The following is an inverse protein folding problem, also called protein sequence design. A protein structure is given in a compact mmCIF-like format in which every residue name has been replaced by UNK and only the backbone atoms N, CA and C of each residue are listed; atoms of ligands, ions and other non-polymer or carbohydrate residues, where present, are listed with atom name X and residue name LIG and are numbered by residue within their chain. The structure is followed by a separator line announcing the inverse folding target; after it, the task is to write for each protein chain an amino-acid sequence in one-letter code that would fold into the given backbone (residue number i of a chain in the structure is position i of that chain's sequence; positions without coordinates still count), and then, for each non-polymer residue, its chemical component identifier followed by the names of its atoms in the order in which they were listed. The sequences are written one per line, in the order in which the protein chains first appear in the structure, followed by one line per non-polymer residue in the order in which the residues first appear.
data_IF_135918284711
#
_entry.id   IF_135918284711
#
_cell.length_a   1.000
_cell.length_b   1.000
_cell.length_c   1.000
_cell.angle_alpha   90.00
_cell.angle_beta   90.00
_cell.angle_gamma   90.00
#
_symmetry.space_group_name_H-M   'P 1'
#
loop_
_entity.id
_entity.type
_entity.pdbx_description
1 polymer ?
#
# COMPACT_ATOMS: atom_id res chain seq x y z
N UNK A 1 -50.22 31.71 -23.72
CA UNK A 1 -49.93 31.26 -22.46
C UNK A 1 -48.62 30.61 -22.15
N UNK A 2 -48.04 30.68 -21.12
CA UNK A 2 -46.92 30.12 -20.54
C UNK A 2 -47.14 29.04 -19.90
N UNK A 3 -46.06 27.96 -20.50
CA UNK A 3 -46.20 26.94 -19.55
C UNK A 3 -44.06 26.85 -20.41
N UNK A 4 -43.30 26.97 -19.06
CA UNK A 4 -42.16 27.39 -19.01
C UNK A 4 -41.39 25.38 -18.43
N UNK A 5 -40.90 25.13 -19.35
CA UNK A 5 -39.86 24.21 -19.24
C UNK A 5 -39.06 24.42 -17.88
N UNK A 6 -39.95 24.05 -16.95
CA UNK A 6 -38.62 24.15 -15.87
C UNK A 6 -37.56 23.02 -15.63
N UNK A 7 -36.10 23.39 -16.00
CA UNK A 7 -35.18 23.41 -15.90
C UNK A 7 -34.74 22.65 -14.76
N UNK A 8 -35.34 21.35 -14.10
CA UNK A 8 -34.71 20.78 -13.00
C UNK A 8 -33.27 20.80 -12.49
N UNK A 9 -33.38 21.83 -11.96
CA UNK A 9 -31.79 22.23 -11.43
C UNK A 9 -30.70 20.38 -11.23
N UNK A 10 -29.90 20.39 -11.76
CA UNK A 10 -28.75 19.03 -11.38
C UNK A 10 -28.09 20.17 -10.06
N UNK A 11 -28.96 19.44 -8.75
CA UNK A 11 -28.00 19.70 -7.73
C UNK A 11 -27.11 18.50 -7.85
N UNK A 12 -26.09 19.54 -7.92
CA UNK A 12 -24.39 18.49 -8.34
C UNK A 12 -24.36 18.24 -6.39
N UNK A 13 -24.45 16.91 -6.71
CA UNK A 13 -23.62 16.08 -5.24
C UNK A 13 -21.63 15.78 -5.60
N UNK A 14 -21.28 17.94 -5.18
CA UNK A 14 -19.87 17.56 -4.82
C UNK A 14 -20.54 18.04 -3.52
N UNK A 15 -20.10 16.65 -2.36
CA UNK A 15 -19.33 16.54 -0.94
C UNK A 15 -18.43 15.43 -1.03
N UNK A 16 -17.55 15.78 -0.97
CA UNK A 16 -15.56 15.18 -0.48
C UNK A 16 -14.76 14.33 -1.65
N UNK A 17 -15.19 14.44 -2.80
CA UNK A 17 -14.27 14.44 -3.73
C UNK A 17 -13.02 15.58 -3.67
N UNK A 18 -11.77 14.85 -3.01
CA UNK A 18 -10.78 15.95 -3.10
C UNK A 18 -10.82 16.96 -4.41
N UNK A 19 -10.42 18.57 -3.61
CA UNK A 19 -9.59 19.43 -3.92
C UNK A 19 -9.95 20.44 -3.19
N UNK A 20 -9.17 20.80 -2.38
CA UNK A 20 -8.24 22.37 -2.68
C UNK A 20 -7.18 22.74 -3.17
N UNK A 21 -6.90 23.01 -3.90
CA UNK A 21 -6.81 23.42 -4.76
C UNK A 21 -5.54 24.42 -4.86
N UNK A 22 -4.62 24.14 -5.78
CA UNK A 22 -3.40 24.80 -6.56
C UNK A 22 -3.72 26.64 -5.69
N UNK A 23 -3.23 26.83 -4.87
CA UNK A 23 -2.21 27.78 -4.98
C UNK A 23 -1.01 27.88 -5.17
N UNK A 24 -0.81 28.17 -6.66
CA UNK A 24 0.89 28.69 -6.79
C UNK A 24 1.16 29.81 -6.46
N UNK A 25 1.26 30.03 -5.20
CA UNK A 25 2.49 31.01 -5.26
C UNK A 25 4.29 30.83 -5.91
N UNK A 26 4.30 31.21 -6.49
CA UNK A 26 5.45 30.96 -6.84
C UNK A 26 6.43 31.62 -6.41
N UNK A 27 6.86 30.72 -4.83
CA UNK A 27 7.85 30.81 -4.28
C UNK A 27 8.91 30.02 -4.47
N UNK A 28 10.23 30.55 -5.22
CA UNK A 28 11.47 30.77 -5.84
C UNK A 28 11.99 30.46 -4.47
N UNK A 29 12.19 29.04 -4.12
CA UNK A 29 12.91 28.57 -3.41
C UNK A 29 14.06 28.33 -3.63
N UNK A 30 15.35 29.23 -3.50
CA UNK A 30 16.70 29.25 -3.87
C UNK A 30 17.22 27.80 -3.03
N UNK A 31 16.73 26.98 -2.84
CA UNK A 31 17.21 25.96 -2.21
C UNK A 31 18.51 25.54 -2.84
N UNK A 32 19.70 25.88 -2.36
CA UNK A 32 21.12 25.36 -2.85
C UNK A 32 21.41 24.22 -3.62
N UNK A 33 21.72 24.01 -4.73
CA UNK A 33 22.00 22.93 -4.94
C UNK A 33 22.87 21.58 -5.04
N UNK A 34 23.88 22.38 -3.62
CA UNK A 34 24.72 21.54 -2.96
C UNK A 34 24.35 20.51 -2.02
N UNK A 35 23.19 20.08 -1.87
CA UNK A 35 22.78 18.82 -0.65
C UNK A 35 21.65 18.00 -1.63
N UNK A 36 21.96 18.11 -2.88
CA UNK A 36 21.06 16.67 -3.44
C UNK A 36 22.18 15.28 -3.44
N UNK A 37 22.07 14.61 -2.47
CA UNK A 37 22.61 13.42 -1.84
C UNK A 37 22.36 12.36 -3.44
N UNK A 38 23.62 12.29 -4.29
CA UNK A 38 23.66 11.17 -5.18
C UNK A 38 22.54 10.15 -5.20
N UNK A 39 21.21 10.58 -6.18
CA UNK A 39 19.99 9.37 -5.58
C UNK A 39 20.64 8.11 -5.96
N UNK A 40 21.06 7.38 -5.40
CA UNK A 40 21.75 5.71 -5.51
C UNK A 40 20.71 5.14 -6.37
N UNK A 41 20.38 5.65 -7.48
CA UNK A 41 19.26 4.23 -8.32
C UNK A 41 19.80 3.08 -8.29
N UNK A 42 20.11 2.11 -7.09
CA UNK A 42 20.39 0.61 -6.97
C UNK A 42 20.24 0.01 -8.52
N UNK A 43 20.52 -0.75 -9.65
CA UNK A 43 20.66 -1.18 -10.63
C UNK A 43 20.34 -2.80 -10.31
N UNK A 44 19.10 -2.78 -10.95
CA UNK A 44 18.24 -4.38 -10.86
C UNK A 44 19.72 -5.22 -11.23
N UNK A 45 21.07 -5.17 -11.62
CA UNK A 45 22.03 -5.87 -11.97
C UNK A 45 23.08 -5.92 -10.55
N UNK A 46 23.20 -5.09 -9.91
CA UNK A 46 23.96 -5.00 -8.50
C UNK A 46 23.32 -5.93 -7.31
N UNK A 47 24.25 -6.69 -7.22
CA UNK A 47 23.89 -7.89 -6.05
C UNK A 47 24.63 -6.83 -4.74
N UNK A 48 23.70 -7.13 -3.92
CA UNK A 48 23.41 -6.43 -2.45
C UNK A 48 23.53 -7.31 -1.16
N UNK A 49 24.33 -6.74 -0.65
CA UNK A 49 24.02 -7.77 1.22
C UNK A 49 22.81 -7.54 2.26
N UNK A 50 22.30 -8.70 2.11
CA UNK A 50 21.21 -8.15 3.22
C UNK A 50 21.52 -7.54 4.77
N UNK A 51 20.79 -6.67 5.28
CA UNK A 51 21.13 -6.10 6.74
C UNK A 51 20.73 -7.21 7.66
N UNK A 52 19.57 -8.03 7.82
CA UNK A 52 18.97 -8.85 8.55
C UNK A 52 19.97 -10.18 8.30
N UNK A 53 20.07 -11.22 7.84
CA UNK A 53 20.44 -12.20 7.12
C UNK A 53 21.69 -12.26 6.94
N UNK A 54 22.53 -11.28 6.40
CA UNK A 54 23.87 -11.02 6.28
C UNK A 54 24.34 -11.66 4.52
N UNK A 55 23.14 -12.86 4.84
CA UNK A 55 23.51 -13.04 2.68
C UNK A 55 23.52 -12.63 1.35
N UNK A 56 24.30 -12.75 0.57
CA UNK A 56 24.52 -11.45 -0.71
C UNK A 56 23.11 -12.18 -1.41
N UNK A 57 22.15 -10.94 -1.78
CA UNK A 57 21.55 -11.62 -3.24
C UNK A 57 21.59 -10.89 -4.24
N UNK A 58 21.73 -11.84 -5.51
CA UNK A 58 21.80 -11.37 -6.46
C UNK A 58 20.71 -10.91 -7.47
N UNK A 59 20.74 -10.34 -8.54
CA UNK A 59 19.54 -9.61 -9.06
C UNK A 59 18.95 -11.45 -9.65
N UNK A 60 17.14 -11.07 -9.57
CA UNK A 60 16.50 -12.43 -10.13
C UNK A 60 16.45 -12.72 -11.20
N UNK A 61 16.80 -13.78 -11.31
CA UNK A 61 16.95 -14.65 -12.60
C UNK A 61 15.70 -13.97 -13.90
N UNK A 62 14.57 -14.11 -13.18
CA UNK A 62 13.14 -13.29 -14.34
C UNK A 62 12.55 -12.52 -12.95
N UNK A 63 11.19 -11.65 -13.34
CA UNK A 63 10.56 -11.39 -12.75
C UNK A 63 10.53 -9.67 -12.10
N UNK A 64 10.20 -8.78 -12.68
CA UNK A 64 10.54 -7.60 -11.32
C UNK A 64 12.13 -7.03 -11.28
N UNK A 65 12.18 -6.12 -11.77
CA UNK A 65 13.53 -5.23 -11.81
C UNK A 65 13.28 -4.75 -9.96
N UNK A 66 12.21 -4.52 -9.55
CA UNK A 66 12.45 -3.78 -8.14
C UNK A 66 12.17 -4.66 -7.30
N UNK A 67 12.32 -5.77 -6.57
CA UNK A 67 12.78 -6.88 -5.29
C UNK A 67 12.78 -5.56 -4.29
N UNK A 68 12.00 -5.72 -3.38
CA UNK A 68 12.49 -4.64 -2.09
C UNK A 68 12.63 -5.85 -0.72
N UNK A 69 12.46 -7.02 -0.88
CA UNK A 69 13.11 -7.89 -0.04
C UNK A 69 13.97 -8.86 -0.17
N UNK A 70 14.62 -9.64 0.75
CA UNK A 70 15.62 -10.44 0.58
C UNK A 70 14.64 -11.90 0.56
N UNK A 71 15.64 -12.61 -0.72
CA UNK A 71 14.50 -14.28 -0.78
C UNK A 71 14.67 -15.16 0.26
N UNK A 72 15.69 -14.67 0.55
CA UNK A 72 16.20 -16.16 1.87
C UNK A 72 15.68 -15.96 3.43
N UNK A 73 15.64 -14.72 4.02
CA UNK A 73 14.36 -13.81 4.77
C UNK A 73 13.21 -13.28 4.88
N UNK A 74 12.92 -13.09 3.74
CA UNK A 74 11.59 -11.98 3.29
C UNK A 74 11.76 -10.70 4.26
N UNK A 75 12.94 -9.89 4.78
CA UNK A 75 12.74 -9.06 5.26
C UNK A 75 13.37 -8.08 4.18
N UNK A 76 12.66 -6.93 4.16
CA UNK A 76 12.93 -5.77 3.05
C UNK A 76 13.58 -4.39 4.31
N UNK A 77 14.03 -3.50 3.28
CA UNK A 77 14.25 -2.16 4.24
C UNK A 77 13.51 -0.82 3.66
N UNK A 78 12.67 0.26 4.51
CA UNK A 78 12.13 1.11 4.47
C UNK A 78 13.14 2.18 3.67
N UNK A 79 12.97 1.96 2.28
CA UNK A 79 13.62 2.96 1.37
C UNK A 79 12.48 3.81 0.93
N UNK A 80 11.30 3.43 0.41
CA UNK A 80 10.77 4.47 -0.41
C UNK A 80 9.52 5.17 0.68
N UNK A 81 9.04 6.57 0.12
CA UNK A 81 8.18 6.93 0.83
C UNK A 81 7.06 6.60 0.53
N UNK A 82 6.54 7.20 -0.42
CA UNK A 82 4.80 7.20 -0.93
C UNK A 82 4.78 6.39 -1.92
N UNK A 83 5.79 6.25 -3.26
CA UNK A 83 5.43 5.92 -4.13
C UNK A 83 6.22 4.62 -4.07
N UNK A 84 6.29 3.18 -4.57
CA UNK A 84 7.23 2.08 -4.86
C UNK A 84 8.24 3.09 -5.42
N UNK A 85 9.41 2.36 -5.20
CA UNK A 85 10.63 2.85 -6.03
C UNK A 85 11.14 4.51 -5.95
N UNK A 86 10.30 5.43 -5.42
CA UNK A 86 10.69 6.79 -5.05
C UNK A 86 12.18 6.92 -4.40
N UNK A 87 12.08 5.84 -3.19
CA UNK A 87 13.49 5.76 -2.56
C UNK A 87 13.39 6.74 -1.57
N UNK A 88 12.39 7.59 -1.07
CA UNK A 88 12.71 9.03 -0.29
C UNK A 88 12.44 8.95 1.34
N UNK A 89 12.34 7.58 1.50
CA UNK A 89 11.84 7.19 2.97
C UNK A 89 13.08 7.55 3.89
N UNK A 90 13.16 8.98 4.88
CA UNK A 90 14.15 9.11 5.58
C UNK A 90 14.49 8.05 6.67
N UNK A 91 13.70 7.04 6.78
CA UNK A 91 13.18 6.20 7.90
C UNK A 91 14.77 5.01 7.75
N UNK A 92 14.97 4.49 6.60
CA UNK A 92 16.34 3.64 6.36
C UNK A 92 15.75 2.18 7.33
N UNK A 93 14.89 2.13 7.78
CA UNK A 93 15.07 0.92 9.37
C UNK A 93 14.22 -0.09 8.53
N UNK A 94 14.87 -1.56 8.98
CA UNK A 94 14.90 -2.51 8.70
C UNK A 94 13.06 -2.69 8.73
N UNK A 95 12.49 -3.60 8.13
CA UNK A 95 11.23 -4.26 7.78
C UNK A 95 10.97 -5.49 7.88
N UNK A 96 10.22 -6.11 8.87
CA UNK A 96 9.63 -7.51 9.19
C UNK A 96 8.67 -7.99 8.34
N UNK A 97 8.70 -9.17 7.49
CA UNK A 97 7.46 -9.66 7.29
C UNK A 97 6.45 -10.06 8.39
N UNK A 98 5.90 -9.65 8.39
CA UNK A 98 5.06 -9.31 9.61
C UNK A 98 3.33 -10.53 9.47
N UNK A 99 3.53 -10.52 7.42
CA UNK A 99 2.04 -11.63 7.55
C UNK A 99 2.27 -11.99 5.79
N UNK A 100 1.16 -12.53 5.65
CA UNK A 100 1.01 -12.72 4.09
C UNK A 100 -0.17 -12.73 3.52
N UNK A 101 -0.58 -12.82 2.58
CA UNK A 101 -2.43 -13.27 1.82
C UNK A 101 -2.11 -13.54 0.51
N UNK A 102 -2.88 -13.71 0.25
CA UNK A 102 -3.46 -14.45 -1.16
C UNK A 102 -4.25 -13.75 -1.96
N UNK A 103 -4.07 -13.02 -3.46
CA UNK A 103 -4.59 -12.41 -4.35
C UNK A 103 -5.98 -13.28 -4.46
N UNK A 104 -7.05 -12.76 -5.49
CA UNK A 104 -8.09 -13.49 -6.26
C UNK A 104 -7.14 -14.26 -7.15
N UNK A 105 -6.31 -13.61 -7.67
CA UNK A 105 -5.73 -14.23 -8.80
C UNK A 105 -4.75 -15.67 -8.30
N UNK A 106 -4.28 -15.98 -7.31
CA UNK A 106 -3.48 -16.85 -6.88
C UNK A 106 -2.53 -16.38 -5.98
N UNK A 107 -2.08 -15.29 -6.41
CA UNK A 107 -0.53 -14.60 -6.24
C UNK A 107 -0.31 -14.46 -4.69
N UNK A 108 0.29 -14.54 -4.21
CA UNK A 108 0.95 -14.39 -2.96
C UNK A 108 1.49 -12.87 -2.74
N UNK A 109 1.33 -12.34 -1.62
CA UNK A 109 1.72 -11.01 -1.21
C UNK A 109 2.39 -11.01 0.67
N UNK A 110 3.24 -10.36 0.68
CA UNK A 110 3.95 -10.33 2.06
C UNK A 110 3.17 -8.93 2.71
N UNK A 111 3.30 -8.91 3.62
CA UNK A 111 3.09 -7.43 4.14
C UNK A 111 4.30 -7.77 4.98
N UNK A 112 4.81 -5.99 5.13
CA UNK A 112 6.01 -5.72 5.58
C UNK A 112 5.67 -4.39 6.34
N UNK A 113 6.21 -4.72 7.98
CA UNK A 113 5.94 -3.51 8.85
C UNK A 113 7.38 -3.32 9.21
N UNK A 114 7.74 -1.82 8.99
CA UNK A 114 8.83 -0.60 9.36
C UNK A 114 9.19 -0.80 11.28
N UNK A 115 10.00 -1.60 11.46
CA UNK A 115 10.45 -1.35 13.08
C UNK A 115 10.64 -0.11 13.83
N UNK A 116 10.83 1.19 12.51
CA UNK A 116 11.16 2.11 12.52
C UNK A 116 9.58 3.42 12.76
N UNK A 117 9.18 3.59 12.21
CA UNK A 117 7.83 4.10 12.32
C UNK A 117 6.84 3.29 12.04
N UNK A 118 6.51 1.92 12.08
CA UNK A 118 5.37 0.91 11.42
C UNK A 118 4.38 1.14 10.83
N UNK A 119 5.06 2.02 9.66
CA UNK A 119 4.81 1.86 8.58
C UNK A 119 4.30 0.56 7.41
N UNK A 120 2.94 0.52 6.95
CA UNK A 120 3.45 -0.99 6.50
C UNK A 120 3.15 -1.11 4.62
N UNK A 121 3.67 -2.04 4.13
CA UNK A 121 3.97 -2.12 2.90
C UNK A 121 3.57 -3.42 1.80
N UNK A 122 3.12 -3.52 0.99
CA UNK A 122 2.59 -4.62 0.32
C UNK A 122 3.06 -5.38 -0.76
N UNK A 123 4.48 -6.13 -0.56
CA UNK A 123 5.07 -6.41 -2.12
C UNK A 123 4.60 -8.09 -2.61
N UNK A 124 4.29 -8.31 -3.92
CA UNK A 124 4.51 -9.56 -4.52
C UNK A 124 5.77 -10.05 -4.30
N UNK A 125 5.32 -11.50 -4.07
CA UNK A 125 6.51 -12.34 -3.89
C UNK A 125 7.45 -12.39 -5.14
N UNK A 126 8.29 -13.18 -5.61
CA UNK A 126 9.57 -13.46 -6.69
C UNK A 126 9.52 -14.54 -6.91
N UNK A 127 9.86 -14.71 -7.91
CA UNK A 127 10.51 -16.55 -8.35
C UNK A 127 11.36 -16.97 -7.62
N UNK A 128 12.11 -16.37 -7.43
CA UNK A 128 13.13 -16.78 -6.40
C UNK A 128 13.43 -16.60 -4.90
N UNK A 129 12.78 -16.22 -4.48
CA UNK A 129 11.81 -16.09 -2.35
C UNK A 129 11.46 -17.90 -2.30
N UNK A 130 12.13 -17.65 -1.08
CA UNK A 130 11.76 -19.24 -0.66
C UNK A 130 10.59 -19.44 -0.06
N UNK A 131 9.52 -20.25 -0.77
CA UNK A 131 7.95 -20.32 -0.74
C UNK A 131 7.66 -21.04 0.92
N UNK A 132 8.29 -21.86 1.40
CA UNK A 132 8.50 -22.16 2.70
C UNK A 132 8.37 -20.87 3.25
N UNK A 133 9.23 -19.96 3.49
CA UNK A 133 9.02 -19.15 4.26
C UNK A 133 8.16 -18.33 4.32
N UNK A 134 7.46 -18.09 2.88
CA UNK A 134 6.19 -17.05 2.82
C UNK A 134 4.99 -17.96 3.64
N UNK A 135 4.90 -19.02 3.08
CA UNK A 135 4.23 -19.98 4.33
C UNK A 135 3.92 -19.97 5.15
N UNK A 136 5.00 -19.99 6.06
CA UNK A 136 5.35 -19.63 7.39
C UNK A 136 4.89 -18.94 8.26
N UNK A 137 4.51 -17.73 7.25
CA UNK A 137 4.26 -15.93 7.88
C UNK A 137 2.55 -16.32 8.50
N UNK A 138 2.21 -15.62 9.23
CA UNK A 138 0.93 -15.17 9.76
C UNK A 138 -0.24 -14.95 8.23
N UNK A 139 -0.97 -15.62 7.95
CA UNK A 139 -2.11 -15.67 6.95
C UNK A 139 -3.16 -14.52 7.39
N UNK A 140 -3.23 -13.07 6.66
CA UNK A 140 -4.29 -12.30 7.03
C UNK A 140 -4.99 -12.46 5.82
N UNK A 141 -6.31 -11.53 6.37
CA UNK A 141 -7.14 -11.01 4.97
C UNK A 141 -6.58 -10.51 4.07
N UNK A 142 -6.83 -10.67 3.05
CA UNK A 142 -7.03 -10.07 1.19
C UNK A 142 -7.02 -8.58 1.70
N UNK A 143 -5.82 -7.89 1.55
CA UNK A 143 -6.29 -6.24 1.51
C UNK A 143 -6.27 -5.63 0.30
N UNK A 144 -6.48 -5.92 -0.35
CA UNK A 144 -6.68 -5.57 -2.04
C UNK A 144 -8.17 -4.38 -2.28
N UNK A 145 -8.01 -3.23 -2.29
CA UNK A 145 -9.09 -1.96 -2.69
C UNK A 145 -10.53 -2.80 -2.89
N UNK A 146 -10.93 -3.99 -3.60
CA UNK A 146 -12.00 -4.93 -3.84
C UNK A 146 -11.94 -5.50 -2.67
N UNK A 147 -11.08 -5.98 -1.68
CA UNK A 147 -12.02 -6.75 -0.95
C UNK A 147 -11.63 -6.08 0.56
N UNK A 148 -11.37 -4.68 0.48
CA UNK A 148 -11.40 -3.79 1.71
C UNK A 148 -12.52 -3.18 1.29
N UNK A 149 -13.34 -2.97 0.34
CA UNK A 149 -14.80 -2.74 0.15
C UNK A 149 -15.88 -3.71 0.28
N UNK A 150 -15.51 -4.65 -0.26
CA UNK A 150 -16.35 -5.69 0.29
C UNK A 150 -16.59 -6.17 1.76
N UNK A 151 -15.32 -6.16 2.07
CA UNK A 151 -15.73 -6.35 4.04
C UNK A 151 -15.91 -4.72 4.69
N UNK A 152 -15.78 -3.64 4.12
CA UNK A 152 -16.62 -2.66 4.73
C UNK A 152 -18.39 -2.74 3.99
N UNK A 153 -18.47 -2.90 3.06
CA UNK A 153 -19.82 -3.22 3.02
C UNK A 153 -20.53 -4.57 3.51
N UNK A 154 -20.02 -5.42 3.49
CA UNK A 154 -20.49 -6.92 4.60
C UNK A 154 -20.52 -5.93 6.47
N UNK A 155 -19.87 -5.30 6.83
CA UNK A 155 -19.38 -4.89 8.01
C UNK A 155 -21.02 -3.85 8.26
N UNK A 156 -20.71 -3.04 6.97
CA UNK A 156 -22.33 -2.14 7.31
C UNK A 156 -23.85 -3.03 6.78
N UNK A 157 -24.05 -4.19 6.50
CA UNK A 157 -25.04 -4.75 6.41
C UNK A 157 -25.19 -5.43 7.64
N UNK A 158 -24.41 -6.12 8.47
CA UNK A 158 -24.27 -6.45 9.57
C UNK A 158 -24.74 -5.67 10.55
N UNK A 159 -24.06 -4.48 11.12
CA UNK A 159 -24.28 -3.33 11.69
C UNK A 159 -26.09 -2.81 11.32
N UNK A 160 -26.37 -2.70 10.02
CA UNK A 160 -27.52 -2.46 9.93
C UNK A 160 -29.09 -3.37 10.39
N UNK A 161 -28.57 -4.91 9.62
CA UNK A 161 -29.42 -5.94 10.13
C UNK A 161 -29.25 -6.01 11.74
N UNK A 162 -28.68 -5.74 12.51
CA UNK A 162 -28.52 -5.55 13.95
C UNK A 162 -29.46 -4.62 14.50
N UNK A 163 -29.65 -3.44 13.85
CA UNK A 163 -30.62 -2.32 13.99
C UNK A 163 -31.85 -2.54 13.61
N UNK A 164 -32.31 -3.36 13.05
CA UNK A 164 -33.48 -3.66 12.28
C UNK A 164 -34.56 -4.80 12.90
N UNK A 165 -33.13 -5.86 13.49
CA UNK A 165 -33.70 -6.94 14.68
C UNK A 165 -34.46 -6.39 15.89
N UNK A 166 -33.16 -5.26 16.08
CA UNK A 166 -33.57 -4.51 17.60
C UNK A 166 -35.15 -3.68 17.89
N UNK A 167 -35.48 -2.98 16.76
CA UNK A 167 -36.40 -2.09 15.84
C UNK A 167 -37.54 -3.13 16.05
N UNK A 168 -37.68 -4.55 15.79
CA UNK A 168 -38.57 -5.47 15.76
C UNK A 168 -38.91 -5.73 16.88
N UNK A 169 -37.68 -6.03 17.85
CA UNK A 169 -38.03 -6.49 19.07
C UNK A 169 -38.68 -5.53 20.03
N UNK A 170 -38.74 -4.13 19.92
CA UNK A 170 -39.17 -3.04 20.90
C UNK A 170 -40.67 -3.22 20.22
N UNK A 171 -40.64 -2.93 19.27
CA UNK A 171 -42.14 -3.11 18.62
C UNK A 171 -43.15 -3.93 18.76
N UNK A 172 -42.86 -5.19 19.40
CA UNK A 172 -43.70 -6.37 20.05
C UNK A 172 -43.95 -6.37 21.63
#
# INVERSE_FOLDING_TARGET
MRTSRKKLLRLDKKTHYWNDLDVYEEEDDYRSEERRKPRYKQSSEEVFKCRHCRRFVCPPPSGGYHRNHCPFCLYSRHVDDRKPGDRMSDCGCSMEPAGRFQRPNGEYVIIHRCHGCGFERFNRIAADDDFDLVLSLPAQPARTGREVKAQQAEAWLEEHLEQWDWDVEEAG
#
